data_IF_574534477039
#
_entry.id   IF_574534477039
#
_cell.length_a   1.000
_cell.length_b   1.000
_cell.length_c   1.000
_cell.angle_alpha   90.00
_cell.angle_beta   90.00
_cell.angle_gamma   90.00
#
_symmetry.space_group_name_H-M   'P 1'
#
loop_
_entity.id
_entity.type
_entity.pdbx_description
1 polymer ?
#
# COMPACT_ATOMS: atom_id res chain seq x y z
N UNK A 1 -15.29 -12.92 -26.53
CA UNK A 1 -14.98 -13.38 -24.94
C UNK A 1 -13.39 -12.68 -24.69
N UNK A 2 -12.36 -12.75 -25.44
CA UNK A 2 -11.07 -12.67 -25.79
C UNK A 2 -11.03 -11.07 -25.05
N UNK A 3 -11.84 -9.88 -26.12
CA UNK A 3 -12.04 -8.90 -25.67
C UNK A 3 -12.19 -8.23 -24.04
N UNK A 4 -12.82 -9.10 -23.28
CA UNK A 4 -13.66 -8.56 -22.19
C UNK A 4 -12.71 -8.71 -21.42
N UNK A 5 -11.48 -10.00 -20.96
CA UNK A 5 -10.57 -10.48 -20.29
C UNK A 5 -9.21 -9.42 -20.79
N UNK A 6 -9.69 -8.35 -21.38
CA UNK A 6 -8.25 -7.47 -22.07
C UNK A 6 -7.98 -6.52 -21.66
N UNK A 7 -9.81 -6.17 -21.32
CA UNK A 7 -10.08 -4.29 -20.95
C UNK A 7 -9.54 -3.94 -19.43
N UNK A 8 -8.13 -3.87 -19.67
CA UNK A 8 -7.43 -2.92 -18.51
C UNK A 8 -7.87 -2.43 -17.76
N UNK A 9 -8.75 -2.12 -18.06
CA UNK A 9 -9.58 -1.16 -16.25
C UNK A 9 -10.35 -2.49 -15.68
N UNK A 10 -11.05 -3.13 -16.12
CA UNK A 10 -11.65 -4.20 -15.59
C UNK A 10 -10.69 -5.18 -14.96
N UNK A 11 -9.68 -5.54 -15.18
CA UNK A 11 -8.44 -6.05 -14.17
C UNK A 11 -7.69 -5.25 -13.38
N UNK A 12 -7.53 -4.28 -13.65
CA UNK A 12 -7.43 -3.47 -12.91
C UNK A 12 -8.18 -3.06 -11.04
N UNK A 13 -9.22 -2.75 -11.39
CA UNK A 13 -10.34 -2.78 -10.90
C UNK A 13 -10.72 -3.83 -10.07
N UNK A 14 -10.54 -5.10 -10.81
CA UNK A 14 -10.89 -6.52 -10.05
C UNK A 14 -9.23 -6.74 -8.99
N UNK A 15 -8.54 -6.64 -9.30
CA UNK A 15 -7.20 -6.70 -8.32
C UNK A 15 -7.14 -5.67 -7.32
N UNK A 16 -7.49 -4.58 -7.17
CA UNK A 16 -8.50 -4.10 -5.83
C UNK A 16 -9.54 -4.65 -5.17
N UNK A 17 -10.62 -4.38 -6.25
CA UNK A 17 -12.12 -5.01 -5.65
C UNK A 17 -12.46 -6.45 -5.40
N UNK A 18 -11.66 -7.18 -5.56
CA UNK A 18 -11.08 -9.09 -5.54
C UNK A 18 -11.34 -8.65 -3.35
N UNK A 19 -9.68 -8.45 -2.90
CA UNK A 19 -9.57 -8.36 -1.67
C UNK A 19 -10.70 -7.59 -0.67
N UNK A 20 -11.11 -5.99 -1.64
CA UNK A 20 -12.13 -5.18 -0.78
C UNK A 20 -13.46 -6.02 -0.37
N UNK A 21 -13.94 -6.67 -1.50
CA UNK A 21 -15.20 -7.43 -1.69
C UNK A 21 -15.04 -8.59 -0.27
N UNK A 22 -13.69 -9.35 -0.32
CA UNK A 22 -13.61 -10.44 0.21
C UNK A 22 -13.54 -9.83 1.85
N UNK A 23 -12.74 -8.84 2.27
CA UNK A 23 -13.05 -8.05 3.67
C UNK A 23 -14.78 -7.34 3.87
N UNK A 24 -15.25 -6.60 2.97
CA UNK A 24 -16.41 -6.74 3.14
C UNK A 24 -17.38 -8.11 3.39
N UNK A 25 -17.45 -9.26 2.88
CA UNK A 25 -17.93 -10.40 2.89
C UNK A 25 -18.09 -10.88 4.34
N UNK A 26 -16.44 -10.77 4.36
CA UNK A 26 -15.96 -11.66 5.84
C UNK A 26 -16.38 -10.58 6.95
N UNK A 27 -16.42 -9.27 7.02
CA UNK A 27 -16.86 -8.86 8.24
C UNK A 27 -17.98 -8.08 8.57
N UNK A 28 -18.92 -7.98 7.37
CA UNK A 28 -20.33 -7.76 7.34
C UNK A 28 -20.99 -8.91 7.03
N UNK A 29 -21.10 -10.17 6.22
CA UNK A 29 -21.71 -10.93 6.10
C UNK A 29 -21.35 -12.42 6.68
N UNK A 30 -20.09 -12.71 6.66
CA UNK A 30 -19.78 -14.21 7.54
C UNK A 30 -19.75 -14.31 8.89
N UNK A 31 -19.25 -12.68 9.43
CA UNK A 31 -18.92 -13.07 10.76
C UNK A 31 -20.36 -13.02 11.69
N UNK A 32 -21.67 -12.22 11.33
CA UNK A 32 -22.70 -12.14 11.95
C UNK A 32 -23.66 -13.42 12.04
N UNK A 33 -23.47 -13.85 10.79
CA UNK A 33 -24.57 -14.76 9.90
C UNK A 33 -23.76 -16.09 10.42
N UNK A 34 -22.86 -16.59 10.31
CA UNK A 34 -22.21 -17.66 10.07
C UNK A 34 -21.10 -17.70 11.13
N UNK A 35 -20.84 -16.93 12.42
CA UNK A 35 -20.17 -16.51 13.40
C UNK A 35 -18.48 -16.43 13.08
N UNK A 36 -17.61 -16.41 14.10
CA UNK A 36 -16.53 -15.98 14.40
C UNK A 36 -15.36 -17.44 14.11
N UNK A 37 -15.69 -18.26 14.00
CA UNK A 37 -14.87 -19.53 13.43
C UNK A 37 -15.38 -20.22 11.93
N UNK A 38 -15.92 -19.03 11.38
CA UNK A 38 -16.41 -19.78 10.20
C UNK A 38 -15.31 -20.13 8.91
N UNK A 39 -14.70 -21.75 8.60
CA UNK A 39 -13.85 -22.15 7.89
C UNK A 39 -13.78 -21.26 6.04
N UNK A 40 -15.22 -21.22 6.24
CA UNK A 40 -15.77 -20.44 5.12
C UNK A 40 -14.69 -19.33 4.27
N UNK A 41 -14.58 -18.55 5.20
CA UNK A 41 -13.93 -16.92 5.76
C UNK A 41 -12.82 -17.50 5.00
N UNK A 42 -11.53 -18.15 5.37
CA UNK A 42 -10.21 -18.97 4.96
C UNK A 42 -10.49 -18.95 3.17
N UNK A 43 -11.45 -19.54 2.85
CA UNK A 43 -11.47 -20.57 1.33
C UNK A 43 -12.28 -18.86 0.42
N UNK A 44 -13.03 -17.96 0.87
CA UNK A 44 -13.16 -16.55 0.45
C UNK A 44 -12.09 -16.14 0.26
N UNK A 45 -11.28 -15.66 0.72
CA UNK A 45 -10.14 -14.59 1.32
C UNK A 45 -9.20 -15.04 0.07
N UNK A 46 -8.88 -16.68 0.21
CA UNK A 46 -7.47 -17.32 -0.53
C UNK A 46 -8.42 -17.18 -1.95
N UNK A 47 -9.32 -17.55 -2.27
CA UNK A 47 -10.18 -17.49 -3.88
C UNK A 47 -9.82 -16.29 -4.16
N UNK A 48 -10.62 -15.37 -3.73
CA UNK A 48 -10.44 -13.73 -3.97
C UNK A 48 -8.79 -13.33 -4.02
N UNK A 49 -7.71 -13.47 -3.32
CA UNK A 49 -6.40 -13.18 -3.52
C UNK A 49 -5.61 -14.03 -4.76
N UNK A 50 -6.25 -15.18 -4.78
CA UNK A 50 -6.10 -16.38 -5.88
C UNK A 50 -6.20 -15.41 -7.32
N UNK A 51 -7.45 -15.28 -7.63
CA UNK A 51 -7.50 -14.50 -8.54
C UNK A 51 -7.16 -13.10 -8.88
N UNK A 52 -7.18 -12.24 -7.90
CA UNK A 52 -5.94 -11.05 -7.99
C UNK A 52 -4.93 -11.45 -8.17
N UNK A 53 -4.32 -12.38 -8.05
CA UNK A 53 -2.68 -12.77 -8.38
C UNK A 53 -2.36 -12.97 -9.66
N UNK A 54 -3.71 -13.99 -10.15
CA UNK A 54 -3.65 -14.42 -11.89
C UNK A 54 -4.10 -13.07 -12.59
N UNK A 55 -4.79 -12.12 -12.02
CA UNK A 55 -4.56 -11.04 -12.74
C UNK A 55 -3.66 -9.84 -12.15
N UNK A 56 -3.04 -10.23 -11.70
CA UNK A 56 -1.77 -9.12 -11.51
C UNK A 56 -0.49 -9.81 -12.16
N UNK A 57 -0.75 -11.29 -12.54
CA UNK A 57 0.15 -11.68 -13.55
C UNK A 57 -0.19 -11.78 -15.10
N UNK A 58 -1.35 -11.47 -15.32
CA UNK A 58 -1.94 -10.34 -16.46
C UNK A 58 -1.79 -9.21 -16.89
N UNK A 59 -2.29 -8.69 -15.76
CA UNK A 59 -1.23 -7.29 -16.14
C UNK A 59 0.46 -6.66 -16.43
N UNK A 60 1.22 -7.75 -15.49
CA UNK A 60 2.24 -7.74 -15.77
C UNK A 60 2.50 -8.13 -17.43
N UNK A 61 2.33 -9.43 -17.78
CA UNK A 61 2.32 -9.67 -19.31
C UNK A 61 2.02 -8.61 -20.17
N UNK A 62 1.24 -8.00 -20.02
CA UNK A 62 0.29 -6.94 -21.03
C UNK A 62 1.21 -5.63 -20.96
N UNK A 63 1.76 -5.16 -19.89
CA UNK A 63 2.77 -4.34 -19.74
C UNK A 63 4.10 -4.69 -20.03
N UNK A 64 4.97 -6.03 -20.09
CA UNK A 64 5.68 -6.18 -21.31
C UNK A 64 5.70 -6.14 -22.30
N UNK A 65 4.45 -6.21 -22.54
CA UNK A 65 4.33 -6.57 -24.36
C UNK A 65 4.18 -5.27 -25.14
N UNK A 66 3.09 -4.28 -24.17
CA UNK A 66 2.42 -3.18 -24.99
C UNK A 66 2.62 -1.91 -24.15
N UNK A 67 4.09 -2.25 -23.41
CA UNK A 67 4.46 -1.01 -22.49
C UNK A 67 3.30 -0.27 -21.32
N UNK A 68 3.50 0.67 -20.78
CA UNK A 68 3.25 1.33 -19.53
C UNK A 68 1.38 2.12 -19.77
N UNK A 69 0.86 1.83 -19.06
CA UNK A 69 -0.82 1.81 -19.20
C UNK A 69 -1.26 2.91 -18.57
N UNK A 70 -1.29 4.11 -18.82
CA UNK A 70 -1.53 5.19 -18.15
C UNK A 70 -3.58 5.76 -18.20
N UNK A 71 -3.84 5.27 -17.30
CA UNK A 71 -5.80 5.10 -16.76
C UNK A 71 -5.79 6.29 -16.97
N UNK A 72 -7.17 6.93 -17.50
CA UNK A 72 -7.90 7.82 -17.71
C UNK A 72 -8.24 8.73 -15.68
N UNK A 73 -7.85 9.53 -15.41
CA UNK A 73 -8.08 10.21 -14.23
C UNK A 73 -9.48 10.32 -13.74
N UNK A 74 -10.08 10.23 -13.19
CA UNK A 74 -11.89 10.76 -12.60
C UNK A 74 -11.52 11.48 -11.24
N UNK A 75 -12.89 12.73 -11.61
CA UNK A 75 -12.45 13.36 -10.45
C UNK A 75 -13.46 12.89 -9.38
N UNK A 76 -12.99 12.79 -8.17
CA UNK A 76 -13.33 12.20 -7.10
C UNK A 76 -14.30 13.64 -6.13
N UNK A 77 -13.44 14.05 -5.59
CA UNK A 77 -14.01 15.44 -4.76
C UNK A 77 -13.79 16.82 -5.68
N UNK A 78 -14.26 17.71 -5.83
CA UNK A 78 -14.03 19.32 -6.17
C UNK A 78 -14.12 20.14 -5.59
N UNK A 79 -13.32 20.89 -4.86
CA UNK A 79 -13.55 22.21 -4.01
C UNK A 79 -12.93 23.76 -4.79
N UNK A 80 -14.12 23.98 -5.36
CA UNK A 80 -13.59 25.15 -6.01
C UNK A 80 -11.98 24.60 -6.98
N UNK A 81 -10.93 25.40 -7.07
CA UNK A 81 -10.21 25.03 -7.72
C UNK A 81 -9.44 23.98 -7.70
N UNK A 82 -9.62 23.14 -6.40
CA UNK A 82 -8.40 21.96 -6.05
C UNK A 82 -10.10 20.69 -6.45
N UNK A 83 -9.06 19.50 -7.04
CA UNK A 83 -9.69 19.01 -8.18
C UNK A 83 -8.80 17.19 -7.11
N UNK A 84 -9.73 16.62 -6.64
CA UNK A 84 -9.03 15.62 -6.38
C UNK A 84 -9.35 13.97 -7.29
N UNK A 85 -8.35 14.12 -8.15
CA UNK A 85 -8.49 12.76 -8.96
C UNK A 85 -8.16 11.20 -8.46
N UNK A 86 -9.06 10.63 -8.80
CA UNK A 86 -8.81 8.80 -8.76
C UNK A 86 -8.21 8.14 -10.05
N UNK A 87 -7.07 7.89 -10.49
CA UNK A 87 -6.50 7.34 -11.20
C UNK A 87 -5.71 6.08 -10.83
N UNK A 88 -5.18 5.15 -12.05
CA UNK A 88 -4.60 4.14 -11.93
C UNK A 88 -3.20 4.62 -12.78
N UNK A 89 -1.89 3.78 -12.31
CA UNK A 89 -0.63 4.42 -13.31
C UNK A 89 -0.47 2.66 -13.04
N UNK A 90 -0.56 1.63 -13.99
CA UNK A 90 0.86 0.76 -14.65
C UNK A 90 2.05 0.67 -15.22
N UNK A 91 2.90 0.88 -14.50
CA UNK A 91 3.88 0.91 -15.52
C UNK A 91 4.67 -0.53 -14.72
N UNK A 92 5.87 -0.65 -15.38
CA UNK A 92 6.44 -1.92 -15.16
C UNK A 92 7.00 -2.15 -13.75
N UNK A 93 7.25 -1.18 -12.60
CA UNK A 93 7.56 -1.63 -11.13
C UNK A 93 5.78 -1.85 -10.22
N UNK A 94 5.02 -0.98 -10.68
CA UNK A 94 4.03 -1.15 -10.28
C UNK A 94 3.34 -2.68 -10.53
N UNK A 95 3.55 -3.12 -11.92
CA UNK A 95 3.26 -4.60 -12.51
C UNK A 95 3.63 -5.68 -11.70
N UNK A 96 5.57 -5.21 -11.82
CA UNK A 96 6.10 -6.15 -10.49
C UNK A 96 5.77 -6.33 -9.30
N UNK A 97 5.47 -5.25 -8.64
CA UNK A 97 4.81 -4.94 -7.07
C UNK A 97 3.69 -5.41 -7.28
N UNK A 98 2.47 -5.44 -7.32
CA UNK A 98 1.48 -6.31 -7.52
C UNK A 98 1.62 -7.28 -8.41
N UNK A 99 2.13 -8.25 -8.53
CA UNK A 99 2.98 -9.70 -8.68
C UNK A 99 3.41 -10.08 -7.26
N UNK A 100 4.24 -9.20 -6.46
CA UNK A 100 5.40 -9.56 -5.50
C UNK A 100 3.94 -9.18 -4.24
N UNK A 101 3.16 -8.53 -4.01
CA UNK A 101 2.40 -7.99 -3.27
C UNK A 101 1.13 -9.14 -2.90
N UNK A 102 0.45 -9.85 -4.42
CA UNK A 102 -0.35 -10.88 -4.39
C UNK A 102 -0.24 -12.03 -4.23
N UNK A 103 1.15 -12.29 -4.23
CA UNK A 103 1.69 -13.76 -4.81
C UNK A 103 2.40 -13.93 -2.83
N UNK A 104 3.07 -12.99 -2.33
CA UNK A 104 3.28 -12.95 -1.04
C UNK A 104 2.00 -13.50 -0.07
N UNK A 105 0.83 -12.27 -0.33
CA UNK A 105 -0.51 -12.39 0.46
C UNK A 105 -1.12 -14.07 -0.01
N UNK A 106 -0.89 -14.25 -0.96
CA UNK A 106 -1.65 -15.41 -1.48
C UNK A 106 -0.58 -16.80 -0.51
N UNK A 107 -0.12 -16.92 -0.09
CA UNK A 107 1.20 -17.86 0.09
C UNK A 107 0.98 -17.51 1.83
N UNK A 108 0.88 -16.18 2.37
CA UNK A 108 0.98 -16.33 3.59
C UNK A 108 -1.31 -16.71 3.93
N UNK A 109 -2.00 -16.31 3.50
CA UNK A 109 -3.28 -16.53 3.53
C UNK A 109 -3.22 -18.00 3.53
N UNK A 110 -2.94 -18.89 2.50
CA UNK A 110 -2.56 -20.90 2.94
C UNK A 110 -2.48 -20.99 3.73
N UNK A 111 -1.62 -20.45 4.42
CA UNK A 111 -0.80 -20.94 5.45
C UNK A 111 -1.02 -20.44 6.88
N UNK A 112 -1.72 -19.22 6.58
CA UNK A 112 -2.39 -18.72 7.65
C UNK A 112 -4.03 -20.01 7.58
N UNK A 113 -4.38 -20.57 6.95
CA UNK A 113 -5.55 -21.51 7.23
C UNK A 113 -5.23 -22.46 7.81
N UNK A 114 -3.75 -23.08 7.92
CA UNK A 114 -3.61 -24.26 8.93
C UNK A 114 -3.61 -23.81 10.54
N UNK A 115 -2.82 -22.31 10.65
CA UNK A 115 -1.85 -22.04 11.36
C UNK A 115 -3.09 -21.25 12.60
N UNK A 116 -4.03 -20.49 12.01
CA UNK A 116 -4.95 -20.00 12.74
C UNK A 116 -6.52 -20.61 12.80
N UNK A 117 -6.81 -21.98 12.05
CA UNK A 117 -7.31 -22.98 12.57
C UNK A 117 -8.40 -23.04 13.52
N UNK A 118 -7.34 -23.36 14.78
CA UNK A 118 -7.93 -23.05 16.27
C UNK A 118 -8.41 -21.83 16.97
N UNK A 119 -8.50 -20.79 16.24
CA UNK A 119 -8.33 -19.41 16.63
C UNK A 119 -9.92 -18.80 16.93
N UNK A 120 -10.19 -18.31 17.75
CA UNK A 120 -11.49 -17.93 17.71
C UNK A 120 -12.26 -17.01 16.79
N UNK A 121 -10.96 -16.43 16.42
CA UNK A 121 -11.49 -14.82 15.65
C UNK A 121 -11.06 -15.06 14.31
N UNK A 122 -10.88 -16.23 14.05
CA UNK A 122 -10.71 -16.64 12.44
C UNK A 122 -11.31 -15.65 11.57
N UNK A 123 -12.35 -15.86 11.59
CA UNK A 123 -13.29 -14.67 10.37
C UNK A 123 -12.96 -13.16 10.50
N UNK A 124 -12.30 -12.58 11.57
CA UNK A 124 -11.97 -11.58 11.91
C UNK A 124 -10.60 -11.08 11.70
N UNK A 125 -9.47 -12.35 11.58
CA UNK A 125 -8.10 -12.43 11.02
C UNK A 125 -8.37 -12.23 9.19
N UNK A 126 -9.00 -13.37 8.93
CA UNK A 126 -9.18 -12.71 7.23
C UNK A 126 -9.85 -11.26 6.62
N UNK A 127 -10.64 -10.81 7.19
CA UNK A 127 -10.94 -9.74 7.13
C UNK A 127 -10.17 -8.85 7.18
N UNK A 128 -9.43 -8.78 8.64
CA UNK A 128 -7.94 -7.92 8.50
C UNK A 128 -7.09 -8.25 7.41
N UNK A 129 -6.51 -9.49 7.06
CA UNK A 129 -5.94 -9.82 6.02
C UNK A 129 -6.32 -9.23 4.84
N UNK A 130 -7.39 -9.40 4.10
CA UNK A 130 -8.30 -9.31 3.15
C UNK A 130 -7.82 -7.21 2.59
N UNK A 131 -8.03 -6.51 4.02
CA UNK A 131 -8.15 -4.99 4.47
C UNK A 131 -6.88 -4.74 3.84
N UNK A 132 -5.64 -5.24 4.73
CA UNK A 132 -4.12 -4.96 4.24
C UNK A 132 -3.85 -5.04 2.91
N UNK A 133 -4.49 -6.52 2.60
CA UNK A 133 -3.89 -7.00 0.51
C UNK A 133 -4.70 -5.98 -0.11
N UNK A 134 -5.76 -5.11 0.07
CA UNK A 134 -6.31 -4.49 -0.68
C UNK A 134 -5.52 -2.76 -0.40
N UNK A 135 -5.72 -2.19 0.91
CA UNK A 135 -4.93 -1.15 1.30
C UNK A 135 -3.41 -1.35 0.38
N UNK A 136 -2.59 -2.63 0.55
CA UNK A 136 -1.47 -2.28 -0.74
C UNK A 136 -1.46 -2.33 -1.35
N UNK A 137 -2.25 -2.92 -2.44
CA UNK A 137 -3.12 -2.92 -3.64
C UNK A 137 -2.90 -1.67 -4.29
N UNK A 138 -3.99 -0.80 -3.52
CA UNK A 138 -4.54 0.53 -3.77
C UNK A 138 -3.52 1.57 -3.91
N UNK A 139 -2.28 1.32 -2.63
CA UNK A 139 -1.09 1.89 -2.64
C UNK A 139 -0.08 2.36 -4.10
N UNK A 140 0.14 0.85 -4.15
CA UNK A 140 0.99 0.22 -5.64
C UNK A 140 0.30 0.80 -6.79
N UNK A 141 -0.96 1.04 -6.77
CA UNK A 141 -1.62 1.48 -7.95
C UNK A 141 -2.10 2.91 -7.96
N UNK A 142 -1.49 3.58 -7.08
CA UNK A 142 -1.88 4.69 -6.91
C UNK A 142 -1.37 5.59 -8.08
N UNK A 143 -2.34 6.72 -8.73
CA UNK A 143 -1.61 7.40 -10.11
C UNK A 143 -1.01 8.99 -9.09
N UNK A 144 -2.16 9.37 -8.17
CA UNK A 144 -2.42 10.38 -7.57
C UNK A 144 -1.47 10.64 -5.93
N UNK A 145 -0.94 11.48 -5.26
CA UNK A 145 0.11 11.35 -4.44
C UNK A 145 -1.27 11.35 -2.98
N UNK A 146 -2.17 12.50 -3.26
CA UNK A 146 -3.17 11.89 -2.45
C UNK A 146 -4.21 10.65 -1.98
N UNK A 147 -4.53 10.00 -3.44
CA UNK A 147 -4.43 9.00 -3.28
C UNK A 147 -3.72 7.62 -2.83
N UNK A 148 -2.42 7.73 -3.18
CA UNK A 148 -0.62 7.21 -2.57
C UNK A 148 -1.62 7.27 -1.15
N UNK A 149 -1.51 8.41 -0.12
CA UNK A 149 -1.49 8.71 1.39
C UNK A 149 -2.65 8.39 1.72
N UNK A 150 -3.39 7.73 0.99
CA UNK A 150 -5.09 7.95 1.70
C UNK A 150 -4.59 5.87 2.09
N UNK A 151 -4.04 5.33 0.90
CA UNK A 151 -3.95 3.99 1.32
C UNK A 151 -2.75 3.70 1.82
N UNK A 152 -1.96 4.82 1.84
CA UNK A 152 -0.53 4.83 2.54
C UNK A 152 -1.44 4.71 4.39
N UNK A 153 -2.40 5.44 4.63
CA UNK A 153 -2.72 5.61 5.91
C UNK A 153 -3.39 4.02 6.48
N UNK A 154 -4.11 3.65 5.21
CA UNK A 154 -4.71 2.88 5.18
C UNK A 154 -4.16 1.21 5.78
N UNK A 155 -2.71 0.88 5.26
CA UNK A 155 -1.72 0.21 5.43
C UNK A 155 -1.56 0.03 6.87
N UNK A 156 -1.16 1.53 7.31
CA UNK A 156 -1.23 1.42 8.66
C UNK A 156 -2.03 1.35 9.69
N UNK A 157 -3.14 1.76 9.34
CA UNK A 157 -4.39 1.00 10.02
C UNK A 157 -4.89 -0.42 9.99
N UNK A 158 -4.76 -1.04 9.25
CA UNK A 158 -4.99 -2.40 9.14
C UNK A 158 -3.15 -3.26 9.63
N UNK A 159 -2.34 -2.33 9.62
CA UNK A 159 -1.15 -3.08 10.13
C UNK A 159 -1.70 -2.99 12.34
N UNK A 160 -1.99 -1.83 12.30
CA UNK A 160 -2.31 -1.85 13.86
C UNK A 160 -3.42 -2.78 14.13
N UNK A 161 -4.73 -3.05 13.49
CA UNK A 161 -5.52 -3.94 13.77
C UNK A 161 -4.90 -5.35 13.50
N UNK A 162 -3.72 -5.82 13.08
CA UNK A 162 -3.27 -7.35 13.06
C UNK A 162 -2.29 -7.43 13.63
N UNK A 163 -1.10 -5.90 13.98
CA UNK A 163 -0.51 -6.49 15.13
C UNK A 163 -1.29 -6.63 16.62
N UNK A 164 -2.19 -5.69 16.81
CA UNK A 164 -2.72 -5.87 17.82
C UNK A 164 -4.00 -6.75 17.71
N UNK A 165 -3.86 -7.76 16.82
CA UNK A 165 -4.91 -9.09 16.76
C UNK A 165 -5.27 -9.46 17.83
N UNK A 166 -4.34 -9.63 18.92
CA UNK A 166 -4.46 -10.64 20.42
C UNK A 166 -4.90 -9.30 21.47
N UNK A 167 -5.79 -8.84 21.20
CA UNK A 167 -6.46 -7.19 21.83
C UNK A 167 -6.27 -8.07 23.55
N UNK A 168 -6.66 -8.67 24.02
CA UNK A 168 -6.30 -9.46 25.23
C UNK A 168 -5.47 -9.75 26.20
N UNK A 169 -3.83 -9.71 25.32
CA UNK A 169 -2.59 -9.76 25.69
C UNK A 169 -2.40 -8.20 25.91
N UNK A 170 -1.56 -7.44 26.99
CA UNK A 170 -1.80 -6.02 27.33
C UNK A 170 -0.25 -6.07 25.78
N UNK A 171 0.48 -6.77 26.03
CA UNK A 171 1.76 -6.48 25.20
C UNK A 171 1.88 -5.85 24.03
N UNK A 172 0.23 -7.15 23.12
CA UNK A 172 0.01 -6.78 21.71
C UNK A 172 -0.76 -5.22 21.32
N UNK A 173 -1.67 -5.46 22.90
CA UNK A 173 -2.56 -3.67 22.75
C UNK A 173 -1.36 -2.61 22.68
N UNK A 174 -0.18 -2.86 23.51
CA UNK A 174 0.58 -1.70 23.23
C UNK A 174 1.79 -1.46 22.09
N UNK A 175 2.14 -2.98 21.75
CA UNK A 175 2.65 -2.97 20.23
C UNK A 175 2.06 -2.17 19.44
N UNK A 176 0.86 -3.10 19.32
CA UNK A 176 -0.09 -2.28 18.08
C UNK A 176 -0.09 -0.30 18.40
N UNK A 177 -0.04 0.00 19.81
CA UNK A 177 -0.34 1.80 19.75
C UNK A 177 0.86 1.97 19.28
N UNK A 178 2.36 1.47 20.17
CA UNK A 178 3.56 2.10 19.37
C UNK A 178 3.81 2.16 18.19
N UNK A 179 3.58 1.11 17.32
CA UNK A 179 3.82 0.79 16.06
C UNK A 179 2.66 2.18 14.82
N UNK A 180 1.52 2.10 15.91
CA UNK A 180 0.67 3.14 15.22
C UNK A 180 0.76 4.19 14.98
N UNK A 181 1.59 4.87 16.23
CA UNK A 181 2.28 5.93 16.92
C UNK A 181 3.36 6.94 15.83
N UNK A 182 4.49 5.78 16.23
CA UNK A 182 5.36 5.88 15.48
C UNK A 182 5.39 6.00 14.05
N UNK A 183 4.53 4.99 13.05
CA UNK A 183 4.53 5.01 11.65
C UNK A 183 3.71 6.55 11.31
N UNK A 184 2.90 7.19 12.32
CA UNK A 184 2.08 8.13 12.26
C UNK A 184 3.01 9.54 12.12
N UNK A 185 4.06 9.60 13.02
CA UNK A 185 4.85 10.43 13.10
C UNK A 185 6.02 10.62 11.82
N UNK A 186 6.23 9.51 11.27
CA UNK A 186 7.03 9.54 10.31
C UNK A 186 5.82 10.56 8.83
N UNK A 187 4.12 9.64 8.82
CA UNK A 187 3.93 10.23 8.03
C UNK A 187 3.12 11.78 7.84
N UNK A 188 3.24 12.25 8.76
CA UNK A 188 3.15 13.62 9.41
C UNK A 188 3.93 14.27 8.70
N UNK A 189 5.04 14.38 8.17
CA UNK A 189 6.37 14.39 7.49
C UNK A 189 5.59 14.28 5.98
N UNK A 190 4.82 12.99 5.70
CA UNK A 190 5.06 13.30 4.43
C UNK A 190 3.59 13.55 3.86
N UNK A 191 2.83 13.83 4.99
CA UNK A 191 1.44 14.94 4.80
C UNK A 191 1.89 16.42 4.33
N UNK A 192 2.48 17.08 5.22
CA UNK A 192 3.09 18.01 5.03
C UNK A 192 3.79 18.58 3.90
N UNK A 193 4.72 17.50 3.29
CA UNK A 193 5.15 17.44 2.10
C UNK A 193 4.53 17.84 0.65
N UNK A 194 2.83 16.98 0.82
CA UNK A 194 2.08 16.68 -0.27
C UNK A 194 1.19 18.26 -0.30
N UNK A 195 0.92 18.81 0.88
CA UNK A 195 0.51 20.03 1.39
C UNK A 195 1.27 21.60 0.72
N UNK A 196 2.51 20.97 0.88
CA UNK A 196 3.30 22.19 0.56
C UNK A 196 3.36 22.18 -0.97
N UNK A 197 3.95 20.67 -1.77
CA UNK A 197 3.50 20.54 -3.19
C UNK A 197 2.33 21.32 -3.62
N UNK A 198 1.29 20.23 -3.09
CA UNK A 198 -0.16 21.40 -3.34
C UNK A 198 -0.26 22.82 -3.50
N UNK A 199 0.06 23.28 -2.50
CA UNK A 199 0.14 25.10 -2.55
C UNK A 199 0.87 25.74 -3.06
N UNK A 200 2.26 25.08 -4.22
CA UNK A 200 3.38 25.63 -4.83
C UNK A 200 2.06 25.17 -6.57
N UNK A 201 1.82 24.01 -6.76
CA UNK A 201 0.60 23.45 -7.75
C UNK A 201 0.31 22.48 -7.48
N UNK A 202 -1.05 22.86 -7.42
CA UNK A 202 -2.47 21.15 -7.70
C UNK A 202 -2.17 20.59 -8.90
N UNK A 203 -1.44 20.65 -9.84
CA UNK A 203 -1.97 19.71 -11.06
C UNK A 203 -0.10 18.72 -10.51
N UNK A 204 0.92 19.37 -9.83
CA UNK A 204 2.14 18.46 -9.13
C UNK A 204 1.38 17.57 -8.13
N UNK A 205 0.52 16.87 -7.89
CA UNK A 205 -0.35 16.14 -6.97
C UNK A 205 -0.67 14.58 -7.72
N UNK A 206 -0.48 14.73 -9.05
CA UNK A 206 -0.34 13.80 -10.28
C UNK A 206 0.91 13.60 -10.45
N UNK A 207 1.41 11.94 -10.37
CA UNK A 207 2.77 11.36 -10.17
C UNK A 207 3.35 11.91 -11.51
N UNK A 208 2.95 11.50 -13.00
CA UNK A 208 3.41 11.63 -14.31
C UNK A 208 3.63 13.03 -14.85
N UNK A 209 2.44 14.03 -13.83
CA UNK A 209 2.84 15.90 -14.51
C UNK A 209 3.73 16.10 -13.41
N UNK A 210 4.32 16.00 -12.19
CA UNK A 210 5.18 16.40 -11.44
C UNK A 210 6.70 15.71 -11.78
N UNK A 211 6.99 14.36 -12.54
CA UNK A 211 7.79 13.81 -12.98
C UNK A 211 8.37 14.93 -14.30
N UNK A 212 7.32 15.14 -15.13
CA UNK A 212 7.54 16.16 -16.68
C UNK A 212 8.06 17.45 -15.95
N UNK A 213 7.66 17.68 -14.58
CA UNK A 213 7.95 19.30 -14.16
C UNK A 213 9.58 19.43 -13.64
N UNK A 214 9.61 18.23 -13.42
CA UNK A 214 11.33 17.87 -12.71
C UNK A 214 12.30 17.83 -13.69
N UNK A 215 11.75 17.06 -14.67
CA UNK A 215 12.63 17.00 -15.71
C UNK A 215 12.60 18.07 -16.65
N UNK A 216 11.41 19.01 -16.83
CA UNK A 216 11.64 20.13 -17.58
C UNK A 216 12.44 21.65 -16.72
N UNK A 217 12.49 21.03 -15.63
CA UNK A 217 13.21 21.96 -14.76
C UNK A 217 12.51 22.92 -13.77
N UNK A 218 10.96 22.76 -14.01
CA UNK A 218 10.15 23.96 -13.78
C UNK A 218 9.62 24.03 -12.18
N UNK A 219 10.50 22.91 -11.46
CA UNK A 219 10.65 22.73 -9.77
C UNK A 219 11.98 23.15 -9.40
N UNK A 220 11.95 24.08 -8.34
CA UNK A 220 13.22 24.74 -7.47
C UNK A 220 13.82 23.82 -6.90
N UNK A 221 14.72 23.51 -6.96
CA UNK A 221 15.71 23.02 -5.81
C UNK A 221 15.18 23.08 -4.38
N UNK A 222 14.55 23.98 -3.81
CA UNK A 222 14.41 24.05 -2.57
C UNK A 222 13.03 23.57 -2.30
N UNK A 223 11.92 23.48 -3.56
CA UNK A 223 10.61 22.81 -3.20
C UNK A 223 10.76 21.17 -3.43
N UNK A 224 11.70 20.87 -4.73
CA UNK A 224 12.07 19.06 -4.34
C UNK A 224 12.52 18.85 -3.85
N UNK A 225 13.79 19.42 -2.66
CA UNK A 225 14.52 19.04 -1.12
C UNK A 225 13.14 19.17 -0.16
N UNK A 226 12.64 19.69 -0.02
CA UNK A 226 12.03 20.01 0.90
C UNK A 226 10.40 18.57 1.70
N UNK A 227 9.77 18.48 -0.43
CA UNK A 227 9.21 17.68 -0.08
C UNK A 227 9.80 16.42 -0.66
N UNK A 228 11.03 16.10 -1.62
CA UNK A 228 11.73 14.68 -0.59
C UNK A 228 12.17 14.19 0.62
N UNK A 229 12.63 15.57 1.76
CA UNK A 229 12.57 14.54 3.26
C UNK A 229 11.43 15.14 3.68
N UNK A 230 9.86 15.40 3.05
CA UNK A 230 9.01 14.93 3.98
C UNK A 230 8.40 13.47 3.24
N UNK A 231 8.94 12.74 2.29
CA UNK A 231 8.33 11.78 1.41
C UNK A 231 9.70 10.62 2.48
N UNK A 232 10.80 10.93 2.34
CA UNK A 232 11.88 10.39 3.21
C UNK A 232 11.02 9.93 4.49
N UNK A 233 10.28 11.20 5.25
CA UNK A 233 10.29 10.94 6.77
C UNK A 233 9.54 9.78 7.10
N UNK A 234 7.88 9.80 6.04
CA UNK A 234 7.11 8.55 5.57
C UNK A 234 7.64 7.11 5.40
N UNK A 235 8.52 7.40 4.35
CA UNK A 235 9.36 6.15 4.37
C UNK A 235 10.02 5.71 6.14
N UNK A 236 10.71 6.53 6.35
CA UNK A 236 11.54 6.37 7.46
C UNK A 236 11.01 5.44 8.54
N UNK A 237 9.57 6.18 8.68
CA UNK A 237 8.44 5.72 9.32
C UNK A 237 7.87 4.20 9.52
N UNK A 238 7.75 3.98 7.86
CA UNK A 238 7.00 2.78 7.65
C UNK A 238 7.68 1.79 7.99
N UNK A 239 9.55 1.80 7.09
CA UNK A 239 10.08 1.28 6.75
C UNK A 239 11.37 0.78 8.28
N UNK A 240 10.54 1.22 9.45
CA UNK A 240 11.43 1.06 10.93
C UNK A 240 12.92 1.70 10.74
N UNK A 241 13.28 2.64 9.74
CA UNK A 241 14.39 3.13 9.65
C UNK A 241 14.71 4.17 11.26
N UNK A 242 16.46 4.00 11.62
CA UNK A 242 16.43 5.33 12.54
C UNK A 242 15.90 6.25 12.05
N UNK A 243 15.38 7.26 13.16
CA UNK A 243 15.30 6.81 14.49
C UNK A 243 13.61 6.42 14.90
N UNK A 244 12.76 5.79 13.72
CA UNK A 244 11.54 5.28 14.22
C UNK A 244 11.30 3.41 13.89
N UNK A 245 12.59 3.10 14.14
CA UNK A 245 12.95 1.48 14.25
C UNK A 245 12.22 0.40 15.44
N UNK A 246 12.25 1.44 16.51
CA UNK A 246 11.60 0.66 18.13
C UNK A 246 10.45 -0.13 17.59
N UNK A 247 9.36 0.42 16.75
CA UNK A 247 8.09 -0.60 16.64
C UNK A 247 8.00 -2.25 16.11
N UNK A 248 9.66 -2.07 14.90
CA UNK A 248 9.52 -3.54 14.50
C UNK A 248 9.90 -4.29 15.22
N UNK A 249 10.51 -4.50 16.42
CA UNK A 249 10.52 -5.32 17.35
C UNK A 249 9.48 -5.91 18.02
N UNK A 250 8.43 -4.94 18.54
CA UNK A 250 7.18 -4.67 18.80
C UNK A 250 6.19 -5.58 18.42
N UNK A 251 5.82 -5.32 17.37
CA UNK A 251 5.50 -6.10 16.01
C UNK A 251 5.60 -7.85 15.76
N UNK A 252 6.22 -7.86 15.98
CA UNK A 252 5.87 -9.50 16.31
C UNK A 252 4.79 -10.28 17.42
N UNK A 253 4.64 -9.29 17.96
CA UNK A 253 3.35 -9.77 18.79
C UNK A 253 2.04 -10.17 18.30
N UNK A 254 1.64 -9.85 16.77
CA UNK A 254 1.02 -10.12 16.35
C UNK A 254 1.21 -11.66 15.80
N UNK A 255 0.25 -12.77 15.20
CA UNK A 255 0.12 -13.62 14.26
C UNK A 255 1.50 -13.90 13.04
N UNK A 256 2.33 -14.89 13.67
CA UNK A 256 3.41 -14.95 12.61
C UNK A 256 3.28 -14.80 11.04
N UNK A 257 1.99 -15.22 11.17
CA UNK A 257 1.76 -14.66 9.29
C UNK A 257 1.25 -13.34 8.98
N UNK A 258 1.15 -12.74 9.90
CA UNK A 258 0.91 -11.24 9.70
C UNK A 258 1.85 -10.68 9.71
N UNK A 259 3.06 -11.10 10.74
CA UNK A 259 4.90 -10.35 10.62
C UNK A 259 5.41 -11.01 9.74
N UNK A 260 5.34 -12.10 8.84
CA UNK A 260 5.54 -12.15 7.89
C UNK A 260 5.11 -11.08 6.15
N UNK A 261 3.85 -11.10 6.69
CA UNK A 261 3.54 -10.19 5.66
C UNK A 261 3.61 -8.51 5.76
N UNK A 262 3.53 -8.32 6.88
CA UNK A 262 4.30 -6.86 6.69
C UNK A 262 5.63 -6.67 6.49
N UNK A 263 6.35 -7.42 7.35
CA UNK A 263 7.69 -7.35 7.24
C UNK A 263 8.56 -7.25 5.89
N UNK A 264 8.20 -8.41 4.86
CA UNK A 264 8.43 -8.88 3.88
C UNK A 264 8.22 -8.48 2.51
N UNK A 265 7.03 -7.92 2.30
CA UNK A 265 6.76 -7.59 0.70
C UNK A 265 5.78 -6.32 0.66
N UNK A 266 5.27 -5.77 2.26
CA UNK A 266 4.18 -5.20 1.84
C UNK A 266 4.85 -3.56 2.83
N UNK A 267 4.06 -3.45 3.92
CA UNK A 267 4.39 -2.23 4.51
C UNK A 267 6.16 -1.49 4.58
N UNK A 268 6.91 -2.67 5.47
CA UNK A 268 8.56 -2.04 4.91
C UNK A 268 8.65 -2.19 3.85
N UNK A 269 8.70 -2.80 2.47
CA UNK A 269 8.82 -2.63 1.58
C UNK A 269 8.18 -1.06 0.47
N UNK A 270 7.04 -0.98 0.87
CA UNK A 270 6.38 0.17 0.63
C UNK A 270 7.38 1.74 0.66
N UNK A 271 7.70 2.06 2.05
CA UNK A 271 8.70 2.99 2.34
C UNK A 271 10.14 2.59 1.35
N UNK A 272 10.45 1.32 1.07
CA UNK A 272 11.83 1.31 1.17
C UNK A 272 12.01 1.35 -0.56
N UNK A 273 10.72 0.59 -1.55
CA UNK A 273 10.32 1.38 -2.67
C UNK A 273 10.18 2.48 -3.00
N UNK A 274 9.55 3.40 -2.45
CA UNK A 274 9.26 5.04 -2.59
C UNK A 274 10.71 5.21 -2.37
N UNK A 275 11.52 5.04 -0.93
CA UNK A 275 12.62 5.56 -1.52
C UNK A 275 14.22 5.82 -2.67
N UNK A 276 13.76 4.29 -2.83
CA UNK A 276 14.63 3.87 -4.11
C UNK A 276 14.51 4.54 -5.81
N UNK A 277 13.07 4.67 -5.66
CA UNK A 277 12.29 5.19 -6.51
C UNK A 277 12.49 6.49 -6.75
N UNK A 278 12.60 7.31 -5.68
CA UNK A 278 13.19 9.01 -5.61
C UNK A 278 14.66 8.89 -6.11
N UNK A 279 15.30 7.83 -5.52
CA UNK A 279 16.68 7.90 -5.59
C UNK A 279 17.16 7.35 -6.94
N UNK A 280 16.69 6.71 -7.78
CA UNK A 280 17.23 6.07 -9.13
C UNK A 280 16.93 7.33 -9.87
N UNK A 281 15.75 8.34 -9.87
CA UNK A 281 16.04 9.57 -10.53
C UNK A 281 17.13 10.67 -10.30
N UNK A 282 17.70 10.65 -9.06
CA UNK A 282 18.05 11.36 -8.93
C UNK A 282 19.55 11.33 -9.15
N UNK A 283 20.13 10.18 -9.38
CA UNK A 283 21.17 9.74 -10.40
C UNK A 283 21.73 10.13 -11.07
N UNK A 284 20.53 10.68 -11.88
CA UNK A 284 21.19 11.72 -13.36
C UNK A 284 21.36 13.31 -12.88
N UNK A 285 21.49 13.07 -11.43
CA UNK A 285 22.06 14.36 -11.33
C UNK A 285 22.63 14.36 -10.40
N UNK A 286 24.05 14.16 -9.86
CA UNK A 286 24.85 14.45 -8.66
C UNK A 286 25.09 14.83 -7.67
N UNK A 287 23.63 15.10 -6.53
CA UNK A 287 23.58 16.33 -5.49
C UNK A 287 23.08 15.77 -4.12
N UNK A 288 22.55 15.02 -4.24
CA UNK A 288 22.09 14.96 -2.83
C UNK A 288 22.70 13.00 -2.51
N UNK A 289 23.22 12.65 -2.88
CA UNK A 289 23.79 11.26 -2.37
C UNK A 289 25.16 11.11 -1.93
N UNK A 290 25.56 12.84 -2.40
CA UNK A 290 27.24 13.10 -1.71
C UNK A 290 26.81 13.60 -0.22
N UNK A 291 25.49 14.29 0.15
CA UNK A 291 25.13 14.85 1.40
C UNK A 291 24.74 13.72 2.71
N UNK A 292 24.71 12.41 2.36
CA UNK A 292 24.11 11.29 3.37
C UNK A 292 25.75 10.14 3.25
N UNK A 293 26.73 10.50 2.70
CA UNK A 293 27.55 9.60 2.89
C UNK A 293 29.16 10.10 3.25
N UNK A 294 29.06 11.63 3.29
CA UNK A 294 29.99 12.35 4.17
C UNK A 294 29.28 12.95 5.39
#
# INVERSE_FOLDING_TARGET
>A
MEQILFDSDFILIAVLGLPLLSFLINGVLIRPILGTRSPISGFITVGSITLAFIFSLASLSHVIINGEVVFPQRTWLSFGYFQVEFGILLDQLTSIMLVVVTGVSLIVQVYGMAYMKSDRSYVRYYAYMSLFTASMIGLVISRNLIQLFIFWELVGVSSYLLIGFWMNRPSAAEAAKKAFIMTRFGDFGFLLAIIYLASQNPSWLDIPTIYHAIEGGNVSTTVATLVSLGFLAGAVGKSAQFPLHSWLPDAMEGPTSVSALIHSATMVTAGAVSYTHLRAHETRHDLVCRLLLE
#
